data_IF_104576694157
#
_entry.id   IF_104576694157
#
_cell.length_a   1.000
_cell.length_b   1.000
_cell.length_c   1.000
_cell.angle_alpha   90.00
_cell.angle_beta   90.00
_cell.angle_gamma   90.00
#
_symmetry.space_group_name_H-M   'P 1'
#
loop_
_entity.id
_entity.type
_entity.pdbx_description
1 polymer ?
#
# COMPACT_ATOMS: atom_id res chain seq x y z
N UNK A 1 6.95 36.73 2.65
CA UNK A 1 7.95 35.90 0.82
C UNK A 1 7.45 36.70 0.07
N UNK A 2 7.58 37.60 -0.59
CA UNK A 2 7.42 38.26 -1.66
C UNK A 2 6.99 37.77 -2.92
N UNK A 3 6.12 37.68 -3.57
CA UNK A 3 6.01 36.52 -4.53
C UNK A 3 7.40 36.53 -6.24
N UNK A 4 7.90 37.70 -6.41
CA UNK A 4 8.83 37.84 -6.94
C UNK A 4 10.05 37.70 -6.89
N UNK A 5 9.97 37.27 -5.70
CA UNK A 5 11.25 36.33 -5.25
C UNK A 5 11.20 34.68 -4.94
N UNK A 6 9.67 34.32 -5.19
CA UNK A 6 9.67 32.59 -4.68
C UNK A 6 10.14 32.28 -6.38
N UNK A 7 10.28 30.88 -5.71
CA UNK A 7 10.91 30.19 -6.77
C UNK A 7 9.72 28.99 -7.48
N UNK A 8 8.69 29.33 -8.74
CA UNK A 8 7.42 29.17 -8.98
C UNK A 8 7.83 28.92 -10.54
N UNK A 9 7.22 28.06 -10.87
CA UNK A 9 7.31 27.80 -12.41
C UNK A 9 6.19 27.42 -12.98
N UNK A 10 4.85 28.17 -13.34
CA UNK A 10 3.44 27.66 -13.96
C UNK A 10 3.67 27.60 -15.21
N UNK A 11 3.02 26.53 -15.53
CA UNK A 11 2.96 26.10 -17.35
C UNK A 11 1.38 26.78 -17.23
N UNK A 12 1.32 27.30 -18.67
CA UNK A 12 0.10 27.95 -19.41
C UNK A 12 -0.85 26.32 -19.99
N UNK A 13 0.04 25.48 -20.71
CA UNK A 13 0.06 24.13 -20.98
C UNK A 13 -0.34 23.14 -19.86
N UNK A 14 -0.89 22.47 -20.28
CA UNK A 14 -1.44 20.99 -19.64
C UNK A 14 -0.41 20.09 -19.68
N UNK A 15 -0.05 19.51 -18.95
CA UNK A 15 1.08 18.29 -19.36
C UNK A 15 0.47 17.50 -19.92
N UNK A 16 0.94 16.76 -21.29
CA UNK A 16 0.73 15.59 -22.19
C UNK A 16 0.27 14.48 -21.32
N UNK A 17 0.87 14.21 -20.40
CA UNK A 17 1.15 12.38 -19.56
C UNK A 17 0.49 12.35 -18.40
N UNK A 18 -0.34 13.63 -18.26
CA UNK A 18 -1.15 12.95 -16.62
C UNK A 18 -2.80 12.63 -16.58
N UNK A 19 -2.99 11.82 -16.23
CA UNK A 19 -4.39 11.00 -16.25
C UNK A 19 -4.77 11.95 -14.82
N UNK A 20 -4.42 11.59 -13.92
CA UNK A 20 -4.87 11.99 -12.58
C UNK A 20 -5.21 13.56 -12.72
N UNK A 21 -5.88 14.32 -11.90
CA UNK A 21 -6.72 15.48 -11.86
C UNK A 21 -5.66 16.20 -10.50
N UNK A 22 -4.92 14.70 -9.97
CA UNK A 22 -3.80 15.58 -9.04
C UNK A 22 -2.77 15.84 -9.36
N UNK A 23 -2.16 14.75 -10.22
CA UNK A 23 -0.55 14.96 -10.87
C UNK A 23 -1.01 16.17 -11.60
N UNK A 24 -1.87 16.82 -12.73
CA UNK A 24 -1.45 17.19 -13.65
C UNK A 24 -1.71 18.66 -13.01
N UNK A 25 -2.71 19.09 -12.01
CA UNK A 25 -2.95 20.19 -11.01
C UNK A 25 -1.53 20.61 -10.54
N UNK A 26 -0.72 19.46 -9.30
CA UNK A 26 0.79 20.33 -8.97
C UNK A 26 1.89 20.32 -10.05
N UNK A 27 1.69 19.20 -11.12
CA UNK A 27 2.29 19.72 -12.44
C UNK A 27 2.59 21.25 -12.57
N UNK A 28 1.19 21.84 -13.00
CA UNK A 28 0.88 22.42 -14.00
C UNK A 28 1.20 23.96 -12.70
N UNK A 29 1.25 24.19 -11.78
CA UNK A 29 0.87 24.92 -10.23
C UNK A 29 2.72 25.02 -9.58
N UNK A 30 3.58 23.96 -10.69
CA UNK A 30 4.64 24.11 -9.99
C UNK A 30 5.43 23.32 -9.27
N UNK A 31 4.07 22.91 -7.94
CA UNK A 31 4.56 22.03 -6.88
C UNK A 31 5.65 20.70 -7.27
N UNK A 32 5.31 20.16 -8.31
CA UNK A 32 6.08 19.39 -8.68
C UNK A 32 6.98 18.64 -9.89
N UNK A 33 8.63 18.24 -10.03
CA UNK A 33 8.50 18.15 -11.36
C UNK A 33 9.14 16.43 -11.26
N UNK A 34 8.98 15.75 -12.01
CA UNK A 34 9.44 14.58 -12.78
C UNK A 34 10.49 14.22 -13.28
N UNK A 35 11.33 13.60 -13.01
CA UNK A 35 12.90 13.59 -12.51
C UNK A 35 13.30 12.70 -13.90
N UNK A 36 12.69 11.46 -13.12
CA UNK A 36 12.25 10.27 -13.88
C UNK A 36 11.02 9.59 -13.78
N UNK A 37 10.17 8.37 -14.28
CA UNK A 37 9.36 7.65 -13.83
C UNK A 37 9.29 7.26 -12.42
N UNK A 38 7.51 7.95 -12.37
CA UNK A 38 7.64 7.04 -9.98
C UNK A 38 8.48 8.67 -9.92
N UNK A 39 9.75 9.36 -10.21
CA UNK A 39 10.37 10.15 -9.09
C UNK A 39 10.13 11.61 -9.55
N UNK A 40 9.85 12.14 -7.86
CA UNK A 40 9.32 13.62 -8.47
C UNK A 40 10.42 14.72 -7.29
N UNK A 41 10.57 15.51 -7.76
CA UNK A 41 10.78 16.67 -6.88
C UNK A 41 9.97 17.67 -6.43
N UNK A 42 9.95 17.91 -4.91
CA UNK A 42 8.95 18.80 -4.77
C UNK A 42 9.63 20.34 -4.43
N UNK A 43 8.95 21.42 -5.26
CA UNK A 43 9.50 22.80 -5.36
C UNK A 43 9.33 23.16 -3.78
N UNK A 44 9.55 24.44 -3.80
CA UNK A 44 9.63 25.38 -2.36
C UNK A 44 7.55 25.45 -1.93
N UNK A 45 7.22 25.36 -2.66
CA UNK A 45 5.65 25.71 -2.16
C UNK A 45 5.57 24.27 -1.93
N UNK A 46 5.26 23.20 -2.69
CA UNK A 46 4.88 21.44 -2.34
C UNK A 46 5.83 21.39 -1.27
N UNK A 47 6.51 21.32 -0.77
CA UNK A 47 7.50 21.62 0.40
C UNK A 47 7.34 22.08 1.65
N UNK A 48 6.57 23.33 1.75
CA UNK A 48 5.82 23.58 2.47
C UNK A 48 4.30 23.31 2.67
N UNK A 49 4.11 22.44 1.74
CA UNK A 49 2.54 21.86 1.97
C UNK A 49 3.00 20.48 2.58
N UNK A 50 3.89 19.83 2.28
CA UNK A 50 4.39 18.97 2.94
C UNK A 50 4.46 19.04 4.55
N UNK A 51 5.19 20.14 4.68
CA UNK A 51 5.71 20.27 5.76
C UNK A 51 4.87 20.25 7.02
N UNK A 52 3.45 21.42 6.42
CA UNK A 52 2.33 21.40 7.37
C UNK A 52 1.57 19.72 7.63
N UNK A 53 1.55 18.96 6.55
CA UNK A 53 1.03 17.52 6.68
C UNK A 53 2.05 17.00 7.39
N UNK A 54 3.03 16.99 7.69
CA UNK A 54 4.24 16.35 8.39
C UNK A 54 3.85 16.82 9.93
N UNK A 55 3.66 18.32 10.14
CA UNK A 55 3.16 18.70 11.38
C UNK A 55 2.14 18.15 12.15
N UNK A 56 0.72 18.18 11.34
CA UNK A 56 -0.47 17.44 11.70
C UNK A 56 0.10 16.10 12.34
N UNK A 57 0.59 15.27 11.64
CA UNK A 57 0.94 14.01 11.18
C UNK A 57 1.69 13.23 12.74
N UNK A 58 2.72 14.52 13.34
CA UNK A 58 3.99 14.62 14.40
C UNK A 58 2.66 14.80 15.57
N UNK A 59 1.79 16.07 15.25
CA UNK A 59 0.91 16.48 16.44
C UNK A 59 0.07 14.88 17.24
N UNK A 60 -0.60 14.76 15.97
CA UNK A 60 -1.57 13.58 16.46
C UNK A 60 -0.72 11.94 16.81
N UNK A 61 0.50 12.10 16.06
CA UNK A 61 1.36 10.85 16.92
C UNK A 61 1.94 11.00 18.01
N UNK A 62 2.28 12.36 18.65
CA UNK A 62 3.15 12.94 19.98
C UNK A 62 2.04 12.67 21.35
N UNK A 63 0.12 12.90 20.60
CA UNK A 63 -0.77 13.13 21.18
C UNK A 63 -0.92 11.24 21.44
N UNK A 64 -0.90 10.49 21.06
CA UNK A 64 -1.04 9.18 21.09
C UNK A 64 0.44 8.53 21.86
N UNK A 65 1.32 9.00 22.33
CA UNK A 65 2.55 8.41 22.74
C UNK A 65 3.60 7.86 21.92
N UNK A 66 3.45 7.90 20.73
CA UNK A 66 4.24 7.59 19.74
C UNK A 66 5.60 8.30 19.92
N UNK A 67 6.76 8.01 19.73
CA UNK A 67 8.44 9.19 19.60
C UNK A 67 8.76 8.69 18.53
N UNK A 68 9.01 9.82 17.59
CA UNK A 68 9.75 9.83 16.02
C UNK A 68 11.23 9.67 16.32
N UNK A 69 11.85 8.97 15.63
CA UNK A 69 13.08 8.47 15.53
C UNK A 69 13.14 8.72 13.66
N UNK A 70 14.75 8.74 13.28
CA UNK A 70 15.25 8.61 11.94
C UNK A 70 15.46 7.12 11.97
N UNK A 71 15.86 6.25 10.86
CA UNK A 71 16.59 5.31 10.56
C UNK A 71 17.33 5.31 9.12
N UNK A 72 17.96 4.44 9.10
CA UNK A 72 18.84 4.32 7.76
C UNK A 72 18.02 4.26 6.83
N UNK A 73 18.58 5.02 5.60
CA UNK A 73 17.59 4.47 4.70
C UNK A 73 18.23 3.21 3.56
N UNK A 74 19.56 2.95 3.33
CA UNK A 74 20.74 2.26 3.21
C UNK A 74 20.35 0.79 4.16
N UNK A 75 19.73 0.03 4.18
CA UNK A 75 19.95 -1.44 4.99
C UNK A 75 20.67 -2.24 4.80
N UNK A 76 21.30 -3.14 5.58
CA UNK A 76 22.46 -4.67 5.07
C UNK A 76 21.64 -5.36 5.02
N UNK A 77 21.95 -6.37 3.53
CA UNK A 77 20.61 -7.07 3.17
C UNK A 77 20.58 -8.14 4.49
N UNK A 78 21.85 -8.75 5.38
CA UNK A 78 21.35 -9.40 6.29
C UNK A 78 20.45 -9.35 6.96
N UNK A 79 19.55 -8.15 7.55
CA UNK A 79 18.82 -7.98 8.03
C UNK A 79 17.32 -8.54 7.61
N UNK A 80 17.62 -8.16 6.12
CA UNK A 80 16.04 -8.51 5.12
C UNK A 80 16.15 -10.24 5.18
N UNK A 81 17.54 -10.57 5.06
CA UNK A 81 17.96 -12.06 4.63
C UNK A 81 17.52 -13.04 6.17
N UNK A 82 17.44 -12.27 6.84
CA UNK A 82 16.89 -13.00 8.42
C UNK A 82 15.56 -13.30 8.35
N UNK A 83 14.69 -12.23 7.84
CA UNK A 83 13.67 -12.22 7.74
C UNK A 83 12.41 -13.29 6.69
N UNK A 84 13.62 -13.39 5.87
CA UNK A 84 13.33 -14.32 4.41
C UNK A 84 12.98 -12.51 3.59
N UNK A 85 12.66 -12.02 3.88
CA UNK A 85 11.87 -10.88 3.11
C UNK A 85 12.41 -10.40 1.84
N UNK A 86 14.06 -10.48 1.96
CA UNK A 86 14.95 -10.46 0.82
C UNK A 86 14.81 -11.05 -0.37
N UNK A 87 14.28 -12.30 -0.86
CA UNK A 87 13.99 -12.79 -1.71
C UNK A 87 12.59 -12.60 -1.99
N UNK A 88 11.61 -12.95 -0.83
CA UNK A 88 9.96 -12.80 -0.95
C UNK A 88 9.50 -11.30 -1.51
N UNK A 89 10.33 -10.35 -1.11
CA UNK A 89 9.64 -9.10 -1.94
C UNK A 89 10.32 -8.74 -3.02
N UNK A 90 11.07 -9.63 -3.61
CA UNK A 90 11.54 -9.72 -5.16
C UNK A 90 12.18 -8.65 -5.76
N UNK A 91 11.80 -8.13 -6.82
CA UNK A 91 11.49 -7.30 -7.98
C UNK A 91 11.54 -5.82 -7.61
N UNK A 92 10.65 -5.67 -6.48
CA UNK A 92 10.40 -4.53 -5.32
C UNK A 92 11.28 -3.68 -4.93
N UNK A 93 12.29 -4.46 -4.61
CA UNK A 93 13.29 -3.98 -3.61
C UNK A 93 14.23 -3.70 -4.42
N UNK A 94 14.72 -2.60 -4.25
CA UNK A 94 15.88 -2.17 -4.66
C UNK A 94 17.16 -2.52 -4.36
N UNK A 95 18.23 -3.77 -4.58
CA UNK A 95 18.97 -4.19 -4.12
C UNK A 95 20.79 -3.28 -4.97
N UNK A 96 21.64 -3.05 -3.94
CA UNK A 96 22.51 -2.43 -4.52
C UNK A 96 23.51 -3.08 -3.62
N UNK A 97 24.92 -3.18 -3.92
CA UNK A 97 26.16 -3.30 -3.70
C UNK A 97 27.38 -1.85 -3.14
N UNK A 98 27.51 -2.09 -2.35
CA UNK A 98 29.03 -0.88 -2.27
C UNK A 98 30.07 -1.65 -2.94
N UNK A 99 31.51 -0.99 -2.55
CA UNK A 99 32.15 -0.24 -3.22
C UNK A 99 33.47 -2.04 -2.68
N UNK A 100 32.67 -2.42 -1.94
CA UNK A 100 33.60 -4.11 -1.40
C UNK A 100 32.60 -5.42 -2.02
N UNK A 101 31.10 -4.78 -2.68
CA UNK A 101 30.55 -6.16 -2.74
C UNK A 101 29.74 -6.36 -1.90
N UNK A 102 29.13 -5.94 -0.83
CA UNK A 102 28.64 -5.85 0.50
C UNK A 102 26.92 -5.80 -0.44
N UNK A 103 26.19 -6.57 -0.06
CA UNK A 103 24.92 -6.56 -0.24
C UNK A 103 24.12 -5.72 0.06
N UNK A 104 23.11 -4.68 -0.04
CA UNK A 104 22.60 -3.50 0.84
C UNK A 104 20.69 -3.71 -0.49
N UNK A 105 19.99 -2.95 0.44
CA UNK A 105 18.87 -2.57 0.27
C UNK A 105 18.58 -0.69 0.38
N UNK A 106 17.82 -0.65 -0.44
CA UNK A 106 16.85 1.32 -0.16
C UNK A 106 15.58 0.70 0.56
N UNK A 107 15.50 0.97 2.29
CA UNK A 107 14.29 0.07 2.40
C UNK A 107 12.97 0.72 1.79
N UNK A 108 11.63 -0.06 1.56
CA UNK A 108 10.53 0.17 1.04
C UNK A 108 9.71 0.08 2.45
N UNK A 109 10.40 -0.35 3.27
CA UNK A 109 9.46 -0.02 4.78
C UNK A 109 10.70 -0.64 6.02
N UNK A 110 10.36 -0.57 7.21
CA UNK A 110 11.42 -0.51 8.05
C UNK A 110 11.13 -1.63 9.20
N UNK A 111 10.25 -2.72 9.11
CA UNK A 111 10.02 -4.01 9.97
C UNK A 111 11.45 -4.28 10.73
N UNK A 112 12.55 -4.90 9.78
CA UNK A 112 13.34 -5.43 10.06
C UNK A 112 14.36 -4.74 10.86
N UNK A 113 15.04 -3.10 10.37
CA UNK A 113 15.73 -2.37 11.13
C UNK A 113 14.84 -1.76 12.78
N UNK A 114 14.01 -1.59 12.61
CA UNK A 114 13.37 -1.47 13.86
C UNK A 114 13.43 -2.40 14.65
N UNK A 115 12.98 -3.88 14.60
CA UNK A 115 13.05 -4.81 15.57
C UNK A 115 14.36 -5.18 15.65
N UNK A 116 15.24 -4.87 15.14
CA UNK A 116 16.70 -5.26 15.16
C UNK A 116 17.54 -3.94 16.04
N UNK A 117 16.88 -2.65 16.00
CA UNK A 117 16.92 -1.66 16.96
C UNK A 117 16.60 -1.91 18.15
N UNK A 118 15.32 -2.34 18.22
CA UNK A 118 14.78 -2.90 19.89
C UNK A 118 15.28 -4.12 20.02
N UNK A 119 15.54 -5.04 19.92
CA UNK A 119 16.30 -6.34 20.22
C UNK A 119 16.91 -6.23 20.43
N UNK A 120 18.23 -5.15 20.39
CA UNK A 120 19.63 -4.39 20.48
C UNK A 120 19.44 -3.51 22.03
N UNK A 121 18.46 -3.10 22.10
CA UNK A 121 18.32 -2.03 23.45
C UNK A 121 17.28 -2.40 24.67
N UNK A 122 15.90 -3.10 24.10
CA UNK A 122 15.17 -3.34 25.14
C UNK A 122 15.10 -4.66 25.85
N UNK A 123 15.54 -4.51 26.89
CA UNK A 123 15.89 -5.90 27.54
C UNK A 123 14.73 -6.15 29.18
N UNK A 124 13.80 -5.77 29.27
CA UNK A 124 13.16 -5.82 29.85
C UNK A 124 11.64 -5.25 29.77
N UNK A 125 10.88 -6.51 30.24
CA UNK A 125 9.31 -6.21 29.80
C UNK A 125 8.67 -5.13 30.52
N UNK A 126 9.78 -4.08 31.49
CA UNK A 126 8.77 -2.71 32.07
C UNK A 126 9.68 -1.84 31.03
N UNK A 127 10.26 -1.71 29.80
CA UNK A 127 10.62 -1.17 29.17
C UNK A 127 9.41 -1.29 28.03
N UNK A 128 8.24 -1.95 28.35
CA UNK A 128 7.22 -1.94 27.03
C UNK A 128 5.73 -1.45 27.94
N UNK A 129 5.17 -0.75 27.32
CA UNK A 129 4.80 -0.67 25.79
C UNK A 129 5.66 0.65 25.19
N UNK A 130 6.37 0.08 23.90
CA UNK A 130 7.22 1.02 23.36
C UNK A 130 5.87 1.11 21.80
N UNK A 131 6.05 3.00 21.23
CA UNK A 131 5.98 3.07 20.09
C UNK A 131 6.16 3.93 19.11
N UNK A 132 6.81 3.80 18.49
CA UNK A 132 8.45 3.92 17.60
C UNK A 132 8.09 4.40 16.33
N UNK A 133 7.85 5.92 15.69
CA UNK A 133 7.45 6.27 14.36
C UNK A 133 8.89 6.96 13.41
N UNK A 134 8.71 7.15 12.55
CA UNK A 134 9.15 8.18 11.51
C UNK A 134 8.53 8.55 10.07
N UNK A 135 8.89 9.92 9.73
CA UNK A 135 8.67 10.45 8.62
C UNK A 135 9.72 10.17 7.44
N UNK A 136 9.92 9.08 6.93
CA UNK A 136 11.10 8.74 6.15
C UNK A 136 10.91 8.75 4.86
N UNK A 137 11.52 9.25 3.65
CA UNK A 137 11.63 8.55 2.54
C UNK A 137 11.35 7.11 2.12
N UNK A 138 10.75 6.24 1.01
CA UNK A 138 10.82 4.52 1.13
C UNK A 138 11.25 4.12 -0.78
N UNK A 139 11.64 3.63 -1.11
CA UNK A 139 12.13 3.32 -2.24
C UNK A 139 11.08 1.87 -2.59
N UNK A 140 10.35 1.77 -3.22
CA UNK A 140 10.14 1.06 -3.93
C UNK A 140 9.82 0.73 -5.84
N UNK A 141 10.70 -0.55 -6.21
CA UNK A 141 10.67 -0.41 -7.88
C UNK A 141 9.35 -0.72 -8.44
N UNK A 142 8.50 -0.24 -8.45
CA UNK A 142 6.93 0.06 -8.93
C UNK A 142 7.27 -0.23 -10.23
N UNK A 143 6.76 -1.17 -10.67
CA UNK A 143 6.22 -2.29 -12.47
C UNK A 143 5.83 -0.94 -12.94
N UNK A 144 4.94 -0.26 -12.67
CA UNK A 144 3.71 0.69 -13.14
C UNK A 144 3.66 2.04 -12.34
N UNK A 145 4.59 3.10 -11.85
CA UNK A 145 4.68 4.55 -11.54
C UNK A 145 3.50 4.99 -12.35
N UNK A 146 2.60 5.53 -11.41
CA UNK A 146 1.03 6.05 -12.05
C UNK A 146 0.48 6.97 -11.14
N UNK A 147 -0.04 8.44 -11.59
CA UNK A 147 -1.44 9.01 -10.84
C UNK A 147 -0.17 10.38 -10.00
N UNK A 148 1.20 10.61 -10.63
CA UNK A 148 2.12 11.33 -9.95
C UNK A 148 2.38 11.29 -8.55
N UNK A 149 2.29 11.89 -7.38
CA UNK A 149 2.47 11.01 -6.30
C UNK A 149 2.18 9.91 -5.56
N UNK A 150 0.76 9.74 -6.22
CA UNK A 150 0.28 8.36 -5.71
C UNK A 150 0.94 7.27 -5.56
N UNK A 151 1.41 6.79 -6.87
CA UNK A 151 2.47 5.43 -7.07
C UNK A 151 3.59 5.83 -7.81
N UNK A 152 4.67 6.38 -6.71
CA UNK A 152 5.59 6.90 -7.13
C UNK A 152 6.96 5.69 -6.77
N UNK A 153 7.95 5.84 -7.35
CA UNK A 153 9.35 4.83 -6.65
C UNK A 153 10.27 5.25 -5.36
N UNK A 154 10.05 6.51 -5.15
CA UNK A 154 10.27 6.99 -4.46
C UNK A 154 9.20 8.21 -3.88
N UNK A 155 9.22 8.27 -2.58
CA UNK A 155 7.82 8.33 -1.77
C UNK A 155 8.39 8.57 -0.48
N UNK A 156 7.25 9.61 0.28
CA UNK A 156 7.52 9.84 1.94
C UNK A 156 6.53 9.41 2.69
N UNK A 157 6.75 8.42 3.27
CA UNK A 157 5.89 7.32 3.92
C UNK A 157 6.41 7.66 5.96
N UNK A 158 5.31 7.93 6.53
CA UNK A 158 5.10 8.09 8.00
C UNK A 158 4.99 6.15 8.59
N UNK A 159 6.09 5.82 8.73
CA UNK A 159 5.52 4.16 9.82
C UNK A 159 5.77 4.19 11.05
N UNK A 160 5.20 3.46 11.95
CA UNK A 160 4.96 3.15 13.20
C UNK A 160 5.22 1.98 13.40
N UNK A 161 5.93 1.59 14.21
CA UNK A 161 5.84 0.12 15.13
C UNK A 161 5.80 0.51 16.54
N UNK A 162 4.92 -0.41 17.08
CA UNK A 162 4.32 -0.46 18.21
C UNK A 162 5.18 -2.00 18.93
N UNK A 163 5.78 -2.36 19.80
CA UNK A 163 6.19 -3.18 20.52
C UNK A 163 5.62 -3.38 22.26
N UNK A 164 5.10 -4.82 22.65
CA UNK A 164 4.22 -4.78 23.21
C UNK A 164 4.22 -6.09 24.02
N UNK A 165 3.86 -6.27 25.68
CA UNK A 165 3.98 -7.80 26.12
C UNK A 165 3.52 -8.85 25.85
N UNK A 166 2.12 -8.42 25.16
CA UNK A 166 1.38 -9.05 25.07
C UNK A 166 0.36 -8.87 23.85
N UNK A 167 -0.68 -9.98 22.81
CA UNK A 167 -1.65 -9.52 22.37
C UNK A 167 -2.98 -8.59 22.62
N UNK A 168 -3.51 -8.04 23.97
CA UNK A 168 -4.27 -7.49 24.54
C UNK A 168 -3.71 -5.87 24.26
N UNK A 169 -2.28 -5.95 24.98
CA UNK A 169 -1.55 -4.63 24.90
C UNK A 169 -1.01 -3.89 23.25
N UNK A 170 -1.08 -5.57 22.37
CA UNK A 170 -0.82 -4.98 21.08
C UNK A 170 -2.23 -4.51 20.51
N UNK A 171 -3.05 -4.63 20.89
CA UNK A 171 -5.02 -4.62 20.62
C UNK A 171 -4.87 -2.91 21.15
N UNK A 172 -4.48 -2.45 22.27
CA UNK A 172 -4.42 -1.42 22.98
C UNK A 172 -3.34 -0.43 22.04
N UNK A 173 -2.55 -0.90 21.14
CA UNK A 173 -1.55 0.11 20.74
C UNK A 173 -2.32 0.32 19.46
N UNK A 174 -2.90 -1.00 18.95
CA UNK A 174 -3.41 -0.32 17.70
C UNK A 174 -4.49 0.16 17.72
N UNK A 175 -5.72 0.38 18.57
CA UNK A 175 -6.91 1.28 18.74
C UNK A 175 -6.24 2.33 18.71
N UNK A 176 -5.37 3.12 19.79
CA UNK A 176 -4.43 4.44 19.94
C UNK A 176 -3.88 4.82 18.22
N UNK A 177 -3.37 3.76 17.83
CA UNK A 177 -3.02 4.33 16.08
C UNK A 177 -4.61 4.60 15.43
N UNK A 178 -5.24 3.50 15.19
CA UNK A 178 -6.77 3.78 14.57
C UNK A 178 -7.13 5.61 14.93
N UNK A 179 -6.99 5.96 16.08
CA UNK A 179 -7.61 6.78 16.15
C UNK A 179 -7.10 8.11 16.23
N UNK A 180 -5.49 8.12 15.95
CA UNK A 180 -4.59 8.73 15.72
C UNK A 180 -4.94 9.06 13.89
N UNK A 181 -4.99 8.14 13.46
CA UNK A 181 -4.88 8.57 12.23
C UNK A 181 -6.57 9.11 11.84
N UNK A 182 -7.40 8.54 12.17
CA UNK A 182 -8.97 9.15 12.32
C UNK A 182 -8.85 10.70 12.42
N UNK A 183 -7.91 11.17 13.52
CA UNK A 183 -7.63 12.35 13.94
C UNK A 183 -7.16 13.33 13.04
N UNK A 184 -5.99 12.60 12.55
CA UNK A 184 -5.28 13.05 11.09
C UNK A 184 -5.99 13.45 10.07
N UNK A 185 -6.39 12.16 9.51
CA UNK A 185 -7.23 12.56 8.16
C UNK A 185 -8.71 13.63 8.39
N UNK A 186 -9.02 13.91 9.59
CA UNK A 186 -10.26 14.92 10.16
C UNK A 186 -9.63 16.29 9.67
N UNK A 187 -7.82 16.88 10.35
CA UNK A 187 -7.39 17.59 10.24
C UNK A 187 -6.86 18.28 8.79
N UNK A 188 -6.69 17.01 8.16
CA UNK A 188 -6.28 17.07 6.29
C UNK A 188 -7.57 17.39 5.66
N UNK A 189 -8.76 17.10 6.22
CA UNK A 189 -9.84 17.38 5.79
C UNK A 189 -9.92 16.61 4.54
N UNK A 190 -9.99 15.09 5.13
CA UNK A 190 -9.76 14.13 3.66
C UNK A 190 -10.79 12.90 4.04
N UNK A 191 -11.60 12.72 3.49
CA UNK A 191 -13.09 12.20 3.36
C UNK A 191 -12.24 10.62 2.88
N UNK A 192 -12.00 9.50 4.19
CA UNK A 192 -11.51 8.42 4.34
C UNK A 192 -12.47 7.34 5.17
N UNK A 193 -12.57 6.79 4.14
CA UNK A 193 -13.08 5.10 4.59
C UNK A 193 -11.80 4.06 5.37
N UNK A 194 -12.27 3.87 6.73
CA UNK A 194 -11.64 2.48 7.47
C UNK A 194 -11.98 1.16 7.11
N UNK A 195 -10.87 0.29 6.40
CA UNK A 195 -11.96 -0.90 5.52
C UNK A 195 -10.72 -1.99 6.22
N UNK A 196 -11.49 -3.17 6.09
CA UNK A 196 -10.66 -4.12 6.72
C UNK A 196 -9.75 -4.80 5.53
N UNK A 197 -8.83 -5.07 5.48
CA UNK A 197 -7.99 -5.56 4.15
C UNK A 197 -7.14 -7.01 4.33
N UNK A 198 -6.30 -7.55 3.25
CA UNK A 198 -5.00 -7.94 3.35
C UNK A 198 -4.03 -7.66 4.12
N UNK A 199 -3.38 -8.97 4.52
CA UNK A 199 -2.15 -8.42 5.85
C UNK A 199 -0.65 -7.77 4.91
N UNK A 200 -1.14 -8.50 3.87
CA UNK A 200 0.03 -8.54 2.43
C UNK A 200 1.23 -9.11 2.95
N UNK A 201 2.49 -8.16 1.89
CA UNK A 201 3.95 -8.55 2.17
C UNK A 201 4.22 -8.72 3.92
N UNK A 202 3.90 -8.03 4.29
CA UNK A 202 4.14 -7.48 5.64
C UNK A 202 3.76 -8.45 6.53
N UNK A 203 2.63 -9.48 6.20
CA UNK A 203 2.51 -10.37 7.06
C UNK A 203 1.71 -9.87 8.41
N UNK A 204 0.66 -10.64 9.01
CA UNK A 204 0.68 -9.97 10.40
C UNK A 204 -0.87 -11.10 10.50
N UNK A 205 -1.63 -10.81 11.32
CA UNK A 205 -2.87 -11.43 11.47
C UNK A 205 -4.45 -10.55 11.20
N UNK A 206 -4.29 -9.37 11.37
CA UNK A 206 -5.19 -8.47 10.93
C UNK A 206 -4.96 -6.89 10.24
N UNK A 207 -5.57 -6.58 9.11
CA UNK A 207 -5.26 -5.51 8.84
C UNK A 207 -6.35 -4.45 8.45
N UNK A 208 -6.15 -3.21 8.65
CA UNK A 208 -7.08 -1.83 8.07
C UNK A 208 -6.70 -0.60 7.09
N UNK A 209 -7.34 -0.75 6.01
CA UNK A 209 -6.23 0.48 5.33
C UNK A 209 -7.25 1.35 5.32
N UNK A 210 -6.71 2.94 5.57
CA UNK A 210 -7.88 4.59 5.44
C UNK A 210 -7.33 4.49 4.05
N UNK A 211 -8.72 4.32 3.40
CA UNK A 211 -9.11 4.63 2.07
C UNK A 211 -9.57 6.10 1.59
N UNK A 212 -8.82 6.63 0.59
CA UNK A 212 -9.32 7.90 0.47
C UNK A 212 -10.56 7.47 -1.04
N UNK A 213 -11.73 8.00 -0.96
CA UNK A 213 -12.48 7.66 -2.02
C UNK A 213 -12.30 8.38 -3.56
N UNK A 214 -11.89 7.88 -4.53
CA UNK A 214 -11.40 8.60 -5.87
C UNK A 214 -11.56 7.74 -7.11
N UNK A 215 -11.98 8.28 -8.14
CA UNK A 215 -11.79 7.54 -9.02
C UNK A 215 -10.65 7.38 -9.37
N UNK A 216 -9.31 7.75 -9.38
CA UNK A 216 -8.19 7.45 -9.07
C UNK A 216 -7.63 6.05 -8.70
N UNK A 217 -8.74 5.88 -7.78
CA UNK A 217 -7.83 4.94 -6.32
C UNK A 217 -7.65 3.72 -7.83
N UNK A 218 -6.80 2.35 -6.57
CA UNK A 218 -6.60 1.65 -7.24
C UNK A 218 -7.30 0.09 -6.49
N UNK A 219 -7.37 0.56 -5.43
CA UNK A 219 -8.44 -0.44 -4.41
C UNK A 219 -9.95 -0.27 -4.64
N UNK A 220 -10.44 -2.00 -5.00
CA UNK A 220 -11.75 -1.67 -4.89
C UNK A 220 -12.20 -1.72 -3.53
N UNK A 221 -13.29 -1.46 -3.10
CA UNK A 221 -14.09 -1.55 -1.75
C UNK A 221 -15.09 -1.60 -2.06
N UNK A 222 -15.96 -2.92 -1.26
CA UNK A 222 -16.94 -3.48 -0.78
C UNK A 222 -17.58 -2.08 0.79
N UNK A 223 -18.91 -2.13 0.24
CA UNK A 223 -19.23 -1.22 1.37
C UNK A 223 -20.83 -1.42 0.90
N UNK A 224 -21.29 -1.35 2.23
CA UNK A 224 -22.51 -2.00 2.74
C UNK A 224 -23.10 -0.38 3.54
N UNK A 225 -24.17 0.39 2.87
CA UNK A 225 -24.83 1.35 3.32
C UNK A 225 -25.39 1.26 4.61
N UNK A 226 -26.29 -0.10 4.46
CA UNK A 226 -26.88 -0.03 5.65
C UNK A 226 -26.40 -0.76 7.48
N UNK A 227 -25.49 -1.38 7.12
CA UNK A 227 -24.39 -2.29 7.88
C UNK A 227 -23.00 -1.61 8.46
N UNK A 228 -22.95 -0.63 7.51
CA UNK A 228 -21.48 0.48 7.89
C UNK A 228 -20.35 -1.09 6.95
N UNK A 229 -20.75 -2.09 6.91
CA UNK A 229 -19.78 -3.00 6.51
C UNK A 229 -18.65 -2.63 5.38
N UNK A 230 -17.03 -2.41 5.44
CA UNK A 230 -16.36 -2.01 4.38
C UNK A 230 -15.14 -2.87 4.70
N UNK A 231 -14.49 -3.35 3.39
CA UNK A 231 -13.54 -4.24 3.10
C UNK A 231 -13.11 -3.74 1.38
N UNK A 232 -11.87 -4.45 1.64
CA UNK A 232 -10.72 -4.78 0.25
C UNK A 232 -11.84 -5.72 -0.46
N UNK A 233 -12.31 -5.82 -1.96
CA UNK A 233 -12.90 -6.56 -2.55
C UNK A 233 -12.12 -8.15 -2.24
N UNK A 234 -10.60 -7.90 -2.39
CA UNK A 234 -9.84 -9.16 -2.21
C UNK A 234 -10.09 -9.88 -0.97
N UNK A 235 -10.83 -9.35 0.26
CA UNK A 235 -10.55 -10.43 1.33
C UNK A 235 -12.28 -10.58 1.45
N UNK A 236 -13.43 -9.76 0.83
CA UNK A 236 -14.68 -10.15 0.93
C UNK A 236 -15.30 -11.64 0.57
N UNK A 237 -15.54 -12.03 1.85
CA UNK A 237 -16.08 -13.64 1.43
C UNK A 237 -17.58 -13.47 1.09
N UNK A 238 -17.94 -14.45 -0.34
CA UNK A 238 -18.82 -14.57 -0.77
C UNK A 238 -19.48 -15.52 -0.39
N UNK A 239 -20.58 -15.32 0.36
CA UNK A 239 -21.81 -16.51 0.40
C UNK A 239 -21.80 -17.41 -1.04
N UNK A 240 -21.88 -18.71 -1.31
CA UNK A 240 -22.42 -19.29 -2.25
C UNK A 240 -23.66 -19.25 -2.86
N UNK A 241 -24.13 -18.96 -4.19
CA UNK A 241 -25.34 -18.65 -4.74
C UNK A 241 -25.80 -19.57 -4.52
N UNK A 242 -27.44 -19.61 -3.89
CA UNK A 242 -28.33 -20.20 -4.31
C UNK A 242 -28.32 -21.01 -5.65
N UNK A 243 -27.99 -21.77 -6.40
CA UNK A 243 -28.22 -22.31 -7.67
C UNK A 243 -29.29 -23.19 -7.55
N UNK A 244 -29.93 -23.75 -8.45
CA UNK A 244 -31.29 -24.54 -8.68
C UNK A 244 -30.32 -25.92 -8.73
N UNK A 245 -31.51 -27.26 -8.43
CA UNK A 245 -30.26 -28.34 -8.67
C UNK A 245 -31.28 -28.73 -9.43
N UNK A 246 -30.11 -29.26 -10.84
CA UNK A 246 -30.65 -30.13 -11.99
C UNK A 246 -30.07 -31.31 -11.60
N UNK A 247 -30.97 -32.69 -11.69
CA UNK A 247 -31.09 -34.05 -12.04
C UNK A 247 -29.59 -33.84 -13.27
N UNK A 248 -28.93 -35.29 -12.42
CA UNK A 248 -27.60 -35.01 -13.30
C UNK A 248 -26.92 -35.78 -14.71
N UNK A 249 -26.97 -35.32 -16.02
CA UNK A 249 -26.91 -35.79 -17.25
C UNK A 249 -25.47 -36.81 -17.37
N UNK A 250 -25.72 -37.51 -18.69
CA UNK A 250 -24.72 -38.38 -18.72
C UNK A 250 -23.25 -37.40 -19.20
N UNK A 251 -21.93 -37.34 -18.65
CA UNK A 251 -20.70 -36.42 -19.07
C UNK A 251 -20.78 -37.19 -20.69
N UNK A 252 -20.54 -36.01 -21.31
CA UNK A 252 -20.38 -36.29 -23.10
C UNK A 252 -19.51 -35.23 -23.17
N UNK A 253 -18.62 -35.39 -24.52
CA UNK A 253 -17.23 -34.71 -24.55
C UNK A 253 -17.52 -34.03 -26.19
N UNK A 254 -18.15 -32.53 -26.04
CA UNK A 254 -18.47 -31.61 -27.12
C UNK A 254 -17.39 -31.46 -27.92
N UNK A 255 -17.21 -31.43 -29.23
CA UNK A 255 -16.14 -30.53 -29.87
C UNK A 255 -16.56 -29.54 -30.23
N UNK A 256 -15.85 -28.36 -29.45
CA UNK A 256 -15.74 -26.82 -29.06
C UNK A 256 -14.88 -26.26 -30.55
N UNK A 257 -14.47 -26.55 -31.61
CA UNK A 257 -13.29 -26.02 -32.42
C UNK A 257 -13.24 -24.17 -32.26
N UNK A 258 -12.24 -23.70 -32.15
CA UNK A 258 -12.03 -22.34 -31.51
C UNK A 258 -13.19 -21.71 -30.83
N UNK A 259 -13.52 -22.22 -30.17
CA UNK A 259 -14.33 -22.02 -29.04
C UNK A 259 -13.44 -21.50 -27.62
N UNK A 260 -12.84 -20.17 -27.15
CA UNK A 260 -11.48 -19.99 -26.39
C UNK A 260 -12.30 -19.45 -25.25
N UNK A 261 -13.19 -18.36 -24.97
CA UNK A 261 -13.89 -17.85 -23.74
C UNK A 261 -15.19 -18.60 -23.13
N UNK A 262 -15.38 -18.05 -22.07
CA UNK A 262 -16.58 -18.44 -21.36
C UNK A 262 -18.12 -17.77 -22.61
N UNK A 263 -17.53 -16.15 -23.06
CA UNK A 263 -18.55 -16.00 -23.49
C UNK A 263 -19.17 -16.67 -24.51
N UNK A 264 -17.94 -17.08 -25.66
CA UNK A 264 -18.10 -17.81 -26.92
C UNK A 264 -18.80 -19.57 -26.51
N UNK A 265 -18.33 -19.82 -25.49
CA UNK A 265 -18.74 -21.77 -24.89
C UNK A 265 -20.20 -21.38 -24.12
N UNK A 266 -20.87 -20.38 -23.82
CA UNK A 266 -22.01 -20.16 -23.49
C UNK A 266 -22.93 -19.45 -24.57
N UNK A 267 -22.14 -19.24 -25.71
CA UNK A 267 -22.81 -19.12 -26.70
C UNK A 267 -23.20 -20.36 -27.55
N UNK A 268 -21.99 -20.54 -27.84
CA UNK A 268 -21.57 -22.28 -28.67
C UNK A 268 -22.95 -23.39 -28.30
N UNK A 269 -23.00 -23.35 -26.85
CA UNK A 269 -23.78 -24.38 -26.18
C UNK A 269 -25.02 -24.21 -26.10
N UNK A 270 -25.33 -22.81 -25.87
CA UNK A 270 -26.70 -22.22 -25.67
C UNK A 270 -26.74 -22.50 -24.44
N UNK A 271 -25.67 -22.10 -23.47
CA UNK A 271 -25.82 -21.99 -22.04
C UNK A 271 -25.73 -20.87 -21.02
N UNK A 272 -25.94 -21.01 -19.82
CA UNK A 272 -25.65 -19.35 -19.11
C UNK A 272 -24.41 -19.54 -19.09
N UNK A 273 -23.97 -18.83 -19.10
CA UNK A 273 -22.23 -18.69 -18.08
C UNK A 273 -22.13 -18.96 -16.55
N UNK A 274 -23.18 -19.29 -16.11
CA UNK A 274 -23.31 -19.68 -14.73
C UNK A 274 -23.25 -21.37 -14.58
N UNK A 275 -23.46 -21.86 -15.63
CA UNK A 275 -22.86 -23.26 -15.90
C UNK A 275 -21.95 -23.90 -16.42
N UNK A 276 -21.18 -22.67 -16.25
CA UNK A 276 -19.49 -23.01 -17.13
C UNK A 276 -18.73 -23.01 -16.12
N UNK A 277 -17.86 -23.61 -15.94
CA UNK A 277 -16.44 -24.09 -15.13
C UNK A 277 -15.47 -23.70 -15.73
N UNK A 278 -14.54 -22.06 -15.46
CA UNK A 278 -13.43 -21.89 -15.78
C UNK A 278 -12.62 -22.29 -14.91
N UNK A 279 -11.75 -23.44 -15.58
CA UNK A 279 -10.24 -23.78 -15.03
C UNK A 279 -9.06 -22.49 -15.17
N UNK A 280 -8.54 -22.45 -14.02
CA UNK A 280 -7.20 -21.65 -14.14
C UNK A 280 -6.02 -22.48 -13.79
N UNK A 281 -5.10 -22.20 -14.54
CA UNK A 281 -3.90 -23.20 -13.83
C UNK A 281 -3.12 -22.12 -13.17
N UNK A 282 -2.52 -22.78 -12.00
CA UNK A 282 -1.48 -21.25 -11.02
C UNK A 282 -0.77 -22.39 -10.99
N UNK A 283 0.82 -21.59 -10.91
CA UNK A 283 1.59 -22.69 -10.54
C UNK A 283 2.31 -21.89 -9.36
N UNK A 284 2.25 -22.53 -8.31
CA UNK A 284 2.88 -22.42 -6.98
C UNK A 284 4.07 -23.04 -6.51
N UNK A 285 5.53 -22.66 -6.24
CA UNK A 285 6.27 -23.14 -6.27
C UNK A 285 7.14 -24.45 -7.03
N UNK A 286 6.88 -23.77 -8.12
CA UNK A 286 6.81 -24.71 -9.52
C UNK A 286 6.31 -25.54 -9.42
N UNK A 287 4.81 -25.90 -8.54
CA UNK A 287 4.15 -27.05 -9.14
C UNK A 287 2.60 -26.32 -9.34
N UNK A 288 1.88 -26.80 -10.42
CA UNK A 288 1.06 -26.77 -11.16
C UNK A 288 -0.19 -27.01 -9.96
N UNK A 289 -0.67 -26.11 -9.71
CA UNK A 289 -2.22 -25.96 -8.76
C UNK A 289 -3.36 -25.45 -9.22
#
# INVERSE_FOLDING_TARGET
MRWSRYFLYTTKEEPSETEAASHRFLTKAGFIKQVASGIYELTPIAFRVLKKIENIVRDEMDKAGAQELLLTILNPAELWKETGRWDYYGNELFKLKDRSDRDYCLGPTHEEEITDLVRKTVRSYKQLPLNLYQIHTKFRDEKRPRYGLIRGREFIMKDAYSFDTDEQSAKNSYDIMVKAYKNIFKRLNLNVLMVKADVGQIGGKSSHEFVAITKYGEALIAYCENCGYAANTEIVELKKPNVEKEPPLVLEEVYTPNVKTIEELSSFLNVAKSKIIKSVLYIKENKPV
#
